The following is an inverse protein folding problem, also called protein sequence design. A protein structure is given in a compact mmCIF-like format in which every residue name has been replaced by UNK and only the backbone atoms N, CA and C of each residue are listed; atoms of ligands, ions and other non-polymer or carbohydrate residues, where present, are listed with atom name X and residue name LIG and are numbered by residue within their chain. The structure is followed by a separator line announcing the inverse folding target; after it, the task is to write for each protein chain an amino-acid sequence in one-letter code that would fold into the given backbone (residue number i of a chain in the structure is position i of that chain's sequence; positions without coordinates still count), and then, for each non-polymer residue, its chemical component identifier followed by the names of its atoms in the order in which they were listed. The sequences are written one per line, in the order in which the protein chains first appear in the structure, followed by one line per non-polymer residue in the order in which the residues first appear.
data_IF_544836657572
#
_entry.id   IF_544836657572
#
_cell.length_a   1.000
_cell.length_b   1.000
_cell.length_c   1.000
_cell.angle_alpha   90.00
_cell.angle_beta   90.00
_cell.angle_gamma   90.00
#
_symmetry.space_group_name_H-M   'P 1'
#
loop_
_entity.id
_entity.type
_entity.pdbx_description
1 polymer ?
#
# COMPACT_ATOMS: atom_id res chain seq x y z
N UNK A 1 -60.08 -13.45 72.07
CA UNK A 1 -60.51 -15.14 71.42
C UNK A 1 -60.28 -15.74 70.19
N UNK A 2 -59.49 -17.01 70.47
CA UNK A 2 -59.02 -17.98 69.89
C UNK A 2 -57.78 -17.54 69.00
N UNK A 3 -56.82 -17.68 69.80
CA UNK A 3 -56.19 -19.56 69.68
C UNK A 3 -56.11 -20.41 68.77
N UNK A 4 -54.82 -20.79 68.37
CA UNK A 4 -54.36 -21.93 67.79
C UNK A 4 -53.29 -21.76 66.61
N UNK A 5 -52.69 -22.48 66.81
CA UNK A 5 -51.33 -23.66 66.48
C UNK A 5 -50.65 -23.56 65.58
N UNK A 6 -49.32 -23.23 65.73
CA UNK A 6 -48.31 -24.22 65.36
C UNK A 6 -48.30 -25.36 64.55
N UNK A 7 -47.52 -25.33 63.51
CA UNK A 7 -46.98 -26.46 63.04
C UNK A 7 -45.76 -26.61 61.97
N UNK A 8 -44.77 -26.57 63.01
CA UNK A 8 -43.34 -26.83 62.45
C UNK A 8 -43.02 -27.80 61.21
N UNK A 9 -42.61 -27.32 60.65
CA UNK A 9 -41.99 -27.69 59.56
C UNK A 9 -40.74 -27.63 58.77
N UNK A 10 -39.80 -27.85 59.24
CA UNK A 10 -38.37 -27.20 58.40
C UNK A 10 -38.57 -27.70 57.28
N UNK A 11 -37.99 -26.51 56.58
CA UNK A 11 -37.41 -26.43 55.03
C UNK A 11 -36.02 -26.22 55.08
N UNK A 12 -35.03 -26.22 55.05
CA UNK A 12 -33.79 -26.74 55.12
C UNK A 12 -33.34 -25.19 53.72
N UNK A 13 -32.96 -24.20 54.19
CA UNK A 13 -32.76 -23.28 53.20
C UNK A 13 -31.24 -23.75 52.62
N UNK A 14 -31.75 -24.39 51.29
CA UNK A 14 -30.55 -24.75 50.80
C UNK A 14 -29.85 -23.39 49.99
N UNK A 15 -28.65 -23.11 50.76
CA UNK A 15 -27.69 -22.09 49.99
C UNK A 15 -27.36 -22.45 48.64
N UNK A 16 -27.66 -21.82 47.87
CA UNK A 16 -27.30 -21.97 46.29
C UNK A 16 -25.78 -21.81 46.50
N UNK A 17 -25.23 -22.56 46.67
CA UNK A 17 -23.61 -22.38 46.47
C UNK A 17 -23.28 -22.20 44.96
N UNK A 18 -22.90 -21.02 44.28
CA UNK A 18 -22.50 -20.42 43.31
C UNK A 18 -21.53 -21.80 42.90
N UNK A 19 -21.84 -22.41 42.00
CA UNK A 19 -21.06 -23.15 40.69
C UNK A 19 -20.25 -22.12 40.09
N UNK A 20 -19.02 -21.42 40.88
CA UNK A 20 -17.79 -21.09 39.96
C UNK A 20 -17.68 -22.01 39.07
N UNK A 21 -18.42 -21.64 37.78
CA UNK A 21 -17.57 -22.59 36.44
C UNK A 21 -16.32 -22.09 36.46
N UNK A 22 -15.71 -23.65 36.27
CA UNK A 22 -14.12 -23.49 36.28
C UNK A 22 -13.97 -23.58 35.12
N UNK A 23 -13.62 -22.21 34.42
CA UNK A 23 -12.91 -22.19 32.79
C UNK A 23 -12.10 -23.16 32.68
N UNK A 24 -12.35 -23.83 31.22
CA UNK A 24 -11.28 -24.90 31.04
C UNK A 24 -10.22 -24.28 30.59
N UNK A 25 -9.09 -25.17 31.80
CA UNK A 25 -7.86 -24.60 31.92
C UNK A 25 -7.14 -25.04 30.39
N UNK A 26 -6.59 -23.96 29.04
CA UNK A 26 -6.31 -23.72 27.89
C UNK A 26 -4.78 -24.64 27.87
N UNK A 27 -4.17 -25.59 27.67
CA UNK A 27 -2.52 -26.36 28.03
C UNK A 27 -1.89 -25.14 27.54
N UNK A 28 -0.68 -24.78 28.09
CA UNK A 28 0.09 -24.37 27.59
C UNK A 28 0.90 -24.45 26.53
N UNK A 29 0.54 -25.33 25.41
CA UNK A 29 1.12 -25.55 24.04
C UNK A 29 0.12 -24.77 22.80
N UNK A 30 -1.16 -24.45 23.61
CA UNK A 30 -2.16 -24.11 23.12
C UNK A 30 -2.04 -22.11 22.84
N UNK A 31 -1.66 -21.66 24.25
CA UNK A 31 -1.46 -20.45 24.32
C UNK A 31 -0.34 -19.51 23.40
N UNK A 32 0.23 -20.65 22.60
CA UNK A 32 0.85 -20.13 21.96
C UNK A 32 0.80 -19.95 20.33
N UNK A 33 0.04 -20.33 20.13
CA UNK A 33 -0.29 -20.41 18.90
C UNK A 33 -1.58 -19.56 18.71
N UNK A 34 -2.03 -18.96 19.85
CA UNK A 34 -2.90 -17.62 19.87
C UNK A 34 -2.39 -16.32 19.85
N UNK A 35 -1.36 -16.21 19.44
CA UNK A 35 -0.40 -15.29 19.21
C UNK A 35 -1.90 -14.19 18.54
N UNK A 36 -2.08 -12.73 18.59
CA UNK A 36 -2.71 -11.76 17.63
C UNK A 36 -1.76 -11.65 16.89
N UNK A 37 -1.58 -12.43 15.59
CA UNK A 37 -1.43 -12.48 14.45
C UNK A 37 -1.74 -10.75 14.46
N UNK A 38 -0.63 -9.64 14.25
CA UNK A 38 -0.85 -8.69 13.84
C UNK A 38 -1.51 -8.22 12.31
N UNK A 39 -2.92 -8.50 12.07
CA UNK A 39 -3.35 -8.08 11.02
C UNK A 39 -2.38 -7.01 10.26
N UNK A 40 -1.42 -6.98 9.66
CA UNK A 40 -0.72 -6.49 8.51
C UNK A 40 -2.05 -6.87 7.40
N UNK A 41 -3.09 -6.44 7.42
CA UNK A 41 -3.72 -5.97 6.06
C UNK A 41 -2.86 -5.57 4.91
N UNK A 42 -1.45 -6.08 4.89
CA UNK A 42 -0.41 -5.98 3.58
C UNK A 42 -0.33 -7.38 2.76
N UNK A 43 -1.35 -7.39 2.45
CA UNK A 43 -1.62 -8.26 1.18
C UNK A 43 -0.54 -8.44 0.09
N UNK A 44 -0.03 -9.67 -0.51
CA UNK A 44 1.33 -9.51 -1.09
C UNK A 44 0.83 -8.34 -2.29
N UNK A 45 1.72 -7.12 -2.17
CA UNK A 45 1.73 -6.06 -2.84
C UNK A 45 2.68 -6.98 -3.85
N UNK A 46 1.85 -6.84 -5.20
CA UNK A 46 2.71 -7.74 -6.19
C UNK A 46 3.68 -6.73 -6.77
N UNK A 47 4.78 -6.77 -6.17
CA UNK A 47 6.33 -6.31 -6.78
C UNK A 47 6.31 -6.61 -7.92
N UNK A 48 5.93 -5.52 -8.79
CA UNK A 48 6.52 -5.26 -10.00
C UNK A 48 8.09 -6.07 -10.16
N UNK A 49 8.22 -6.03 -11.41
CA UNK A 49 9.75 -6.82 -12.08
C UNK A 49 10.65 -6.00 -11.34
N UNK A 50 11.45 -6.87 -10.43
CA UNK A 50 12.39 -6.12 -9.43
C UNK A 50 13.43 -5.07 -9.99
N UNK A 51 13.30 -3.81 -8.92
CA UNK A 51 13.88 -2.69 -9.85
C UNK A 51 15.37 -2.83 -10.19
N UNK A 52 16.25 -3.79 -9.32
CA UNK A 52 17.70 -3.88 -9.24
C UNK A 52 18.22 -4.93 -10.36
N UNK A 53 17.10 -5.69 -10.67
CA UNK A 53 17.22 -6.63 -11.98
C UNK A 53 16.99 -5.90 -13.30
N UNK A 54 16.09 -4.68 -13.23
CA UNK A 54 16.21 -3.86 -14.50
C UNK A 54 17.13 -3.13 -14.57
N UNK A 55 18.19 -2.52 -13.77
CA UNK A 55 18.96 -1.45 -13.43
C UNK A 55 20.43 -2.40 -14.05
N UNK A 56 20.50 -3.72 -13.79
CA UNK A 56 21.63 -4.89 -14.00
C UNK A 56 21.49 -5.23 -15.66
N UNK A 57 20.40 -4.66 -16.48
CA UNK A 57 20.33 -5.03 -18.19
C UNK A 57 19.89 -3.18 -18.59
N UNK A 58 19.91 -2.84 -18.05
CA UNK A 58 19.99 -1.01 -18.46
C UNK A 58 20.90 -0.87 -19.20
N UNK A 59 20.95 -0.31 -20.75
CA UNK A 59 22.01 0.51 -21.39
C UNK A 59 21.00 1.78 -21.42
N UNK A 60 22.33 3.42 -20.97
CA UNK A 60 21.69 4.62 -20.93
C UNK A 60 21.55 4.70 -22.25
N UNK A 61 20.47 5.43 -22.96
CA UNK A 61 20.29 6.33 -24.29
C UNK A 61 20.22 7.56 -24.10
N UNK A 62 20.08 8.39 -23.05
CA UNK A 62 20.51 9.50 -22.87
C UNK A 62 21.47 10.10 -21.99
N UNK A 63 22.16 11.57 -22.44
CA UNK A 63 23.06 11.87 -21.78
C UNK A 63 23.03 11.61 -20.59
N UNK A 64 22.02 12.40 -20.04
CA UNK A 64 21.93 12.07 -18.20
C UNK A 64 21.76 10.23 -18.09
N UNK A 65 21.19 9.63 -18.50
CA UNK A 65 21.39 8.27 -18.11
C UNK A 65 23.11 7.86 -18.05
N UNK A 66 23.80 8.34 -19.04
CA UNK A 66 25.50 8.02 -19.08
C UNK A 66 25.95 9.02 -17.83
N UNK A 67 25.36 9.84 -17.57
CA UNK A 67 26.01 10.45 -16.45
C UNK A 67 25.72 9.92 -15.08
N UNK A 68 24.52 9.51 -15.00
CA UNK A 68 24.12 8.51 -13.63
C UNK A 68 24.79 7.06 -13.46
N UNK A 69 25.17 6.40 -14.74
CA UNK A 69 25.68 5.48 -14.74
C UNK A 69 27.62 5.61 -14.59
N UNK A 70 28.34 6.88 -15.05
CA UNK A 70 28.99 7.25 -15.05
C UNK A 70 29.52 7.46 -13.47
N UNK A 71 28.42 7.63 -12.39
CA UNK A 71 28.35 7.87 -10.97
C UNK A 71 28.73 9.60 -10.68
N UNK A 72 28.70 10.47 -12.05
CA UNK A 72 29.33 11.94 -12.09
C UNK A 72 27.47 12.66 -11.31
N UNK A 73 26.23 11.90 -11.12
CA UNK A 73 25.02 12.35 -10.47
C UNK A 73 24.63 11.12 -9.38
N UNK A 74 24.39 11.29 -8.51
CA UNK A 74 24.18 10.65 -7.59
C UNK A 74 23.54 10.56 -6.71
N UNK A 75 22.57 11.63 -7.19
CA UNK A 75 21.09 12.64 -6.38
C UNK A 75 20.24 12.86 -7.36
N UNK A 76 19.07 12.59 -6.74
CA UNK A 76 18.30 13.04 -7.69
C UNK A 76 17.65 14.50 -8.58
N UNK A 77 18.27 15.64 -7.02
CA UNK A 77 18.51 17.22 -7.21
C UNK A 77 19.55 17.12 -7.90
N UNK A 78 20.59 16.76 -8.16
CA UNK A 78 21.83 16.88 -9.21
C UNK A 78 21.41 16.78 -10.51
N UNK A 79 20.57 15.13 -10.54
CA UNK A 79 19.67 15.36 -11.96
C UNK A 79 19.16 16.32 -12.34
N UNK A 80 18.41 16.69 -11.92
CA UNK A 80 17.48 18.33 -11.78
C UNK A 80 18.65 19.45 -11.60
N UNK A 81 19.44 19.80 -11.30
CA UNK A 81 19.90 20.39 -11.58
C UNK A 81 20.73 20.51 -12.80
N UNK A 82 21.32 19.82 -13.45
CA UNK A 82 21.39 19.44 -14.86
C UNK A 82 20.91 20.30 -15.66
N UNK A 83 19.47 20.22 -15.88
CA UNK A 83 18.52 20.27 -17.00
C UNK A 83 18.07 19.50 -18.04
N UNK A 84 18.60 18.52 -17.78
CA UNK A 84 18.44 17.53 -18.45
C UNK A 84 16.76 16.96 -18.64
N UNK A 85 16.51 16.93 -19.50
CA UNK A 85 14.98 16.38 -18.91
C UNK A 85 15.45 14.99 -19.11
N UNK A 86 14.30 14.30 -17.82
CA UNK A 86 13.90 12.47 -17.51
C UNK A 86 13.21 11.78 -18.60
N UNK A 87 14.15 10.91 -19.12
CA UNK A 87 13.37 10.44 -20.18
C UNK A 87 13.48 8.92 -20.24
N UNK A 88 14.39 8.25 -19.74
CA UNK A 88 14.74 6.92 -19.20
C UNK A 88 13.72 6.66 -17.30
N UNK A 89 12.90 5.25 -17.20
CA UNK A 89 12.37 5.44 -15.99
C UNK A 89 13.74 4.53 -15.17
N UNK A 90 14.55 3.98 -15.70
CA UNK A 90 15.62 3.84 -14.94
C UNK A 90 16.27 4.11 -14.13
N UNK A 91 16.55 5.96 -14.47
CA UNK A 91 17.50 6.55 -13.68
C UNK A 91 16.65 7.39 -12.64
N UNK A 92 15.38 7.03 -12.39
CA UNK A 92 14.39 7.56 -11.10
C UNK A 92 15.07 6.21 -10.16
N UNK A 93 14.64 4.99 -10.43
CA UNK A 93 15.11 3.65 -9.70
C UNK A 93 16.44 3.28 -9.50
N UNK A 94 17.27 3.95 -9.99
CA UNK A 94 18.64 4.20 -9.61
C UNK A 94 19.04 5.11 -8.85
N UNK A 95 18.80 6.43 -8.48
CA UNK A 95 18.56 7.64 -7.63
C UNK A 95 17.51 7.80 -6.73
N UNK A 96 16.58 7.41 -6.73
CA UNK A 96 15.00 6.67 -5.80
C UNK A 96 14.62 5.59 -5.46
N UNK A 97 15.57 4.27 -5.01
CA UNK A 97 15.33 2.91 -4.69
C UNK A 97 13.81 2.70 -3.96
N UNK A 98 13.61 4.07 -3.30
CA UNK A 98 12.77 3.56 -2.16
C UNK A 98 11.04 3.92 -2.58
N UNK A 99 11.04 3.81 -3.77
CA UNK A 99 9.76 4.67 -5.18
C UNK A 99 8.51 3.36 -4.21
N UNK A 100 7.75 4.35 -4.30
CA UNK A 100 6.67 3.58 -3.86
C UNK A 100 5.45 3.89 -4.91
N UNK A 101 4.46 3.07 -5.31
CA UNK A 101 3.46 3.40 -6.30
C UNK A 101 2.22 3.28 -6.26
N UNK A 102 1.54 3.97 -6.35
CA UNK A 102 -0.38 4.43 -5.72
C UNK A 102 -1.31 4.10 -7.01
N UNK A 103 -2.20 3.10 -6.92
CA UNK A 103 -3.25 3.68 -8.00
C UNK A 103 -4.85 4.65 -7.76
N UNK A 104 -4.52 5.50 -7.79
CA UNK A 104 -5.72 6.47 -6.68
C UNK A 104 -7.25 6.02 -7.56
N UNK A 105 -7.25 6.00 -8.71
CA UNK A 105 -8.63 5.75 -9.63
C UNK A 105 -8.03 4.93 -10.82
N UNK A 106 -9.26 4.30 -11.04
CA UNK A 106 -8.95 3.22 -12.57
C UNK A 106 -11.02 3.12 -12.96
N UNK A 107 -10.96 4.09 -13.51
CA UNK A 107 -12.55 4.69 -14.59
C UNK A 107 -12.87 3.88 -16.00
N UNK A 108 -13.89 3.33 -15.75
CA UNK A 108 -14.14 3.03 -17.66
C UNK A 108 -14.52 4.01 -18.06
N UNK A 109 -14.06 4.20 -19.71
CA UNK A 109 -14.73 5.18 -20.62
C UNK A 109 -15.35 4.51 -21.75
N UNK A 110 -16.50 4.68 -21.89
CA UNK A 110 -17.07 4.26 -23.19
C UNK A 110 -17.10 5.22 -24.38
N UNK A 111 -17.33 4.90 -25.99
CA UNK A 111 -17.47 5.65 -26.91
C UNK A 111 -18.65 4.79 -27.89
N UNK A 112 -19.57 5.42 -28.21
CA UNK A 112 -19.85 4.87 -28.86
C UNK A 112 -19.22 5.20 -30.34
N UNK A 113 -19.04 4.09 -31.54
CA UNK A 113 -19.11 4.41 -32.91
C UNK A 113 -19.97 3.43 -34.03
N UNK A 114 -19.90 3.99 -35.06
CA UNK A 114 -21.22 2.93 -36.27
C UNK A 114 -20.34 1.80 -36.32
N UNK A 115 -19.48 0.81 -35.49
CA UNK A 115 -19.08 0.18 -35.32
C UNK A 115 -19.29 -0.57 -33.99
N UNK A 116 -20.10 -0.34 -32.90
CA UNK A 116 -20.75 -0.36 -31.92
C UNK A 116 -20.02 0.17 -30.67
N UNK A 117 -19.79 -0.60 -29.40
CA UNK A 117 -19.07 0.47 -28.20
C UNK A 117 -17.16 0.34 -28.37
N UNK A 118 -16.58 1.36 -28.34
CA UNK A 118 -15.38 1.39 -27.90
C UNK A 118 -15.14 1.23 -26.17
N UNK A 119 -14.73 0.51 -25.84
CA UNK A 119 -14.47 0.65 -24.29
C UNK A 119 -12.85 0.74 -24.00
N UNK A 120 -12.45 1.96 -23.09
CA UNK A 120 -10.77 1.96 -22.50
C UNK A 120 -10.64 2.27 -21.29
N UNK A 121 -9.49 2.07 -20.79
CA UNK A 121 -9.75 2.67 -18.97
C UNK A 121 -9.14 3.66 -19.17
N UNK A 122 -9.24 4.51 -18.22
CA UNK A 122 -8.58 5.73 -17.89
C UNK A 122 -7.68 5.43 -15.98
N UNK A 123 -6.31 5.22 -15.99
CA UNK A 123 -6.06 5.24 -14.73
C UNK A 123 -5.30 6.64 -14.16
N UNK A 124 -5.76 6.64 -13.06
CA UNK A 124 -4.56 7.65 -12.29
C UNK A 124 -3.85 7.25 -11.10
N UNK A 125 -2.09 7.08 -11.39
CA UNK A 125 -1.34 6.76 -10.53
C UNK A 125 -0.23 8.26 -9.63
N UNK A 126 -0.51 7.68 -8.46
CA UNK A 126 0.94 8.22 -7.87
C UNK A 126 2.25 7.68 -7.63
N UNK A 127 2.77 8.28 -7.83
CA UNK A 127 4.65 7.64 -7.09
C UNK A 127 5.07 8.41 -6.55
N UNK A 128 6.02 8.05 -5.44
CA UNK A 128 6.60 9.03 -4.44
C UNK A 128 7.54 8.11 -3.72
N UNK A 129 8.62 9.00 -2.51
CA UNK A 129 9.46 8.35 -1.86
C UNK A 129 8.90 8.20 -0.47
N UNK A 130 7.91 9.37 -0.17
CA UNK A 130 7.25 9.47 0.75
C UNK A 130 7.98 10.69 1.74
N UNK A 131 9.63 11.05 0.92
CA UNK A 131 10.44 11.98 1.35
C UNK A 131 10.54 13.31 0.44
N UNK A 132 9.58 13.54 -0.06
CA UNK A 132 9.74 14.85 -0.80
C UNK A 132 9.51 14.89 -2.28
N UNK A 133 9.34 13.54 -2.89
CA UNK A 133 9.09 13.81 -4.15
C UNK A 133 8.16 13.07 -4.39
N UNK A 134 7.11 13.63 -5.76
CA UNK A 134 5.80 13.08 -5.66
C UNK A 134 5.53 13.11 -6.99
N UNK A 135 5.11 12.52 -7.89
CA UNK A 135 4.61 12.39 -9.45
C UNK A 135 3.52 11.57 -10.24
N UNK A 136 2.78 12.48 -10.66
CA UNK A 136 1.14 11.87 -10.45
C UNK A 136 0.97 11.87 -12.49
N UNK A 137 0.73 10.92 -12.73
CA UNK A 137 0.20 10.62 -14.55
C UNK A 137 -1.08 9.87 -14.56
N UNK A 138 -1.64 10.10 -15.44
CA UNK A 138 -3.02 9.39 -16.03
C UNK A 138 -2.65 9.21 -17.51
N UNK A 139 -3.05 7.89 -17.45
CA UNK A 139 -3.08 6.81 -18.84
C UNK A 139 -4.34 6.64 -19.14
N UNK A 140 -4.20 6.31 -20.34
CA UNK A 140 -5.49 5.92 -21.62
C UNK A 140 -5.03 4.60 -21.93
N UNK A 141 -5.69 3.44 -21.67
CA UNK A 141 -5.56 2.07 -22.62
C UNK A 141 -6.81 1.09 -22.82
N UNK A 142 -6.54 0.20 -23.39
CA UNK A 142 -7.61 -0.97 -23.73
C UNK A 142 -7.50 -1.94 -22.63
N UNK A 143 -6.48 -2.37 -21.95
CA UNK A 143 -6.52 -3.23 -20.80
C UNK A 143 -6.18 -2.51 -19.64
N UNK A 144 -6.62 -2.59 -18.46
CA UNK A 144 -6.17 -2.23 -17.15
C UNK A 144 -5.34 -2.73 -16.48
N UNK A 145 -4.22 -3.65 -16.76
CA UNK A 145 -2.79 -3.83 -15.93
C UNK A 145 -1.56 -3.38 -16.76
N UNK A 146 -1.56 -3.38 -18.07
CA UNK A 146 -0.30 -2.61 -19.19
C UNK A 146 -1.21 -1.17 -19.12
N UNK A 147 -1.99 -0.59 -18.48
CA UNK A 147 -2.19 0.79 -18.47
C UNK A 147 -1.67 1.55 -17.22
N UNK A 148 -1.65 0.52 -16.12
CA UNK A 148 -1.61 1.20 -14.96
C UNK A 148 0.00 0.95 -14.78
N UNK A 149 0.70 0.03 -15.24
CA UNK A 149 2.32 -0.17 -15.61
C UNK A 149 2.74 1.05 -16.41
N UNK A 150 1.89 1.64 -17.90
CA UNK A 150 2.11 2.70 -18.43
C UNK A 150 1.91 3.73 -17.68
N UNK A 151 1.29 4.17 -16.69
CA UNK A 151 0.82 5.05 -15.82
C UNK A 151 1.74 5.46 -14.82
N UNK A 152 2.36 4.51 -13.95
CA UNK A 152 3.47 3.91 -12.82
C UNK A 152 5.03 4.97 -14.00
N UNK A 153 4.99 4.32 -15.20
CA UNK A 153 6.46 4.69 -15.82
C UNK A 153 6.54 6.26 -16.42
N UNK A 154 4.99 6.71 -16.36
CA UNK A 154 4.76 7.90 -16.90
C UNK A 154 4.86 8.93 -15.74
N UNK A 155 4.42 8.33 -14.32
CA UNK A 155 4.22 9.07 -13.17
C UNK A 155 5.68 9.06 -12.44
N UNK A 156 6.56 8.31 -12.37
CA UNK A 156 8.39 8.05 -12.44
C UNK A 156 8.95 9.08 -13.16
N UNK A 157 8.56 9.66 -14.71
CA UNK A 157 9.31 10.48 -15.37
C UNK A 157 8.48 11.92 -15.26
N UNK A 158 8.00 12.34 -14.16
CA UNK A 158 7.16 13.41 -13.70
C UNK A 158 7.38 13.77 -12.53
N UNK A 159 8.35 13.04 -11.70
CA UNK A 159 8.32 13.55 -10.00
C UNK A 159 9.03 14.73 -9.75
N UNK A 160 8.54 15.56 -9.00
CA UNK A 160 8.58 16.69 -9.15
C UNK A 160 9.43 16.52 -7.36
N UNK A 161 10.10 17.95 -6.81
CA UNK A 161 10.28 18.24 -5.14
C UNK A 161 9.13 18.77 -4.89
N UNK A 162 8.77 18.19 -3.48
CA UNK A 162 7.50 19.33 -3.16
C UNK A 162 8.33 19.60 -1.53
N UNK A 163 8.07 21.22 -1.35
CA UNK A 163 8.37 21.46 -0.14
C UNK A 163 7.82 21.32 0.79
N UNK A 164 7.50 21.09 2.06
CA UNK A 164 7.00 20.57 3.12
C UNK A 164 6.49 21.63 3.95
N UNK A 165 8.12 22.79 4.28
CA UNK A 165 7.81 23.71 4.87
C UNK A 165 8.96 23.60 5.71
N UNK A 166 9.39 24.26 7.03
CA UNK A 166 9.97 23.91 7.90
C UNK A 166 9.58 23.90 9.53
N UNK A 167 8.07 22.54 9.32
CA UNK A 167 7.42 21.99 10.47
C UNK A 167 6.96 22.77 11.64
N UNK A 168 7.22 24.25 11.22
CA UNK A 168 6.10 24.82 12.55
C UNK A 168 4.89 24.82 11.94
N UNK A 169 4.03 24.52 11.79
CA UNK A 169 2.57 24.68 12.24
C UNK A 169 1.87 25.32 13.51
#
# INVERSE_FOLDING_TARGET
SGSNQEVDRGGEVMTEEQQVEESPQIAPGLAMALSPEENSEDGPRRRGPDPLAALRSWTPRTRLGRMVMSGEVLTYEQALATGYPIREVEIVDALLPDIEDDVLSVNMIQRMTDSGRRVRFNVLCAVGNGDGYVGLSVCKGKEVASTIQKAISQAKLKLIPVFRGNGSW
#
